data_IF_445328910754
#
_entry.id   IF_445328910754
#
_cell.length_a   1.000
_cell.length_b   1.000
_cell.length_c   1.000
_cell.angle_alpha   90.00
_cell.angle_beta   90.00
_cell.angle_gamma   90.00
#
_symmetry.space_group_name_H-M   'P 1'
#
loop_
_entity.id
_entity.type
_entity.pdbx_description
1 polymer ?
#
# COMPACT_ATOMS: atom_id res chain seq x y z
N UNK A 1 20.11 -4.12 18.40
CA UNK A 1 19.89 -5.41 18.14
C UNK A 1 19.92 -5.68 16.73
N UNK A 2 19.28 -6.94 16.69
CA UNK A 2 19.50 -7.72 15.81
C UNK A 2 17.97 -8.22 14.43
N UNK A 3 17.58 -8.58 13.66
CA UNK A 3 16.59 -8.47 12.83
C UNK A 3 15.88 -9.64 13.88
N UNK A 4 16.58 -10.46 13.62
CA UNK A 4 16.75 -12.19 14.70
C UNK A 4 16.28 -12.26 15.94
N UNK A 5 16.71 -10.96 16.93
CA UNK A 5 17.01 -10.88 18.39
C UNK A 5 15.07 -10.18 18.50
N UNK A 6 14.82 -8.62 18.00
CA UNK A 6 13.63 -9.09 17.88
C UNK A 6 12.88 -9.50 17.48
N UNK A 7 12.77 -10.68 17.00
CA UNK A 7 12.13 -12.03 15.90
C UNK A 7 11.82 -12.71 17.22
N UNK A 8 12.92 -13.09 17.72
CA UNK A 8 13.01 -14.07 18.64
C UNK A 8 11.86 -12.86 20.35
N UNK A 9 12.31 -12.40 20.27
CA UNK A 9 11.87 -11.84 21.80
C UNK A 9 10.04 -11.38 21.48
N UNK A 10 9.43 -10.98 20.10
CA UNK A 10 8.64 -11.29 19.59
C UNK A 10 7.53 -12.37 19.79
N UNK A 11 8.16 -13.90 19.64
CA UNK A 11 7.98 -15.12 19.96
C UNK A 11 7.89 -15.12 21.59
N UNK A 12 9.19 -15.10 22.52
CA UNK A 12 9.30 -14.74 23.84
C UNK A 12 7.48 -14.14 24.04
N UNK A 13 7.41 -13.26 23.78
CA UNK A 13 6.32 -12.33 24.15
C UNK A 13 4.94 -12.88 24.07
N UNK A 14 4.65 -14.11 22.90
CA UNK A 14 3.77 -14.25 22.51
C UNK A 14 2.85 -14.08 21.13
N UNK A 15 3.58 -12.66 20.53
CA UNK A 15 2.97 -11.60 19.51
C UNK A 15 2.73 -12.21 18.86
N UNK A 16 3.86 -13.45 18.10
CA UNK A 16 3.79 -14.33 16.63
C UNK A 16 4.26 -15.53 17.08
N UNK A 17 4.01 -16.34 16.38
CA UNK A 17 4.19 -18.29 16.15
C UNK A 17 5.35 -17.87 15.70
N UNK A 18 6.26 -19.09 16.00
CA UNK A 18 7.57 -19.46 15.29
C UNK A 18 7.53 -19.81 13.88
N UNK A 19 8.04 -19.50 12.82
CA UNK A 19 8.06 -20.44 11.35
C UNK A 19 9.43 -20.43 10.99
N UNK A 20 9.68 -21.53 10.36
CA UNK A 20 11.12 -21.75 9.89
C UNK A 20 11.12 -20.96 8.52
N UNK A 21 10.35 -20.96 7.73
CA UNK A 21 9.99 -19.96 6.74
C UNK A 21 10.47 -18.96 6.70
N UNK A 22 10.19 -18.06 7.88
CA UNK A 22 10.31 -16.60 8.04
C UNK A 22 11.75 -16.74 8.85
N UNK A 23 12.47 -17.60 8.94
CA UNK A 23 13.91 -17.66 9.64
C UNK A 23 14.64 -17.79 8.69
N UNK A 24 14.16 -18.30 7.44
CA UNK A 24 15.11 -18.09 6.37
C UNK A 24 15.16 -16.62 6.11
N UNK A 25 14.18 -15.98 5.24
CA UNK A 25 13.88 -14.58 5.18
C UNK A 25 15.01 -13.76 6.27
N UNK A 26 14.74 -13.91 7.73
CA UNK A 26 15.27 -13.50 8.78
C UNK A 26 16.81 -13.02 8.49
N UNK A 27 17.25 -15.04 8.58
CA UNK A 27 18.80 -15.14 8.18
C UNK A 27 19.57 -14.28 6.67
N UNK A 28 18.37 -14.20 5.65
CA UNK A 28 19.13 -13.32 4.16
C UNK A 28 18.72 -11.97 4.61
N UNK A 29 17.75 -11.01 5.29
CA UNK A 29 17.59 -9.77 6.12
C UNK A 29 19.29 -9.17 6.95
N UNK A 30 19.50 -10.65 7.79
CA UNK A 30 20.51 -10.58 8.70
C UNK A 30 21.90 -10.38 7.76
N UNK A 31 22.24 -11.22 6.95
CA UNK A 31 22.90 -11.16 5.73
C UNK A 31 23.70 -9.80 5.56
N UNK A 32 22.20 -9.86 4.41
CA UNK A 32 22.20 -8.33 3.76
C UNK A 32 22.22 -6.95 4.28
N UNK A 33 22.14 -7.24 5.77
CA UNK A 33 22.65 -6.08 6.60
C UNK A 33 23.83 -5.76 6.86
N UNK A 34 24.58 -7.08 7.63
CA UNK A 34 25.81 -7.22 7.76
C UNK A 34 26.97 -6.48 6.03
N UNK A 35 26.51 -7.17 5.10
CA UNK A 35 27.30 -6.61 4.12
C UNK A 35 27.10 -5.12 3.61
N UNK A 36 25.84 -4.65 4.22
CA UNK A 36 25.44 -3.60 4.08
C UNK A 36 26.31 -2.24 4.99
N UNK A 37 27.07 -2.79 5.86
CA UNK A 37 27.92 -2.13 6.86
C UNK A 37 29.17 -1.58 6.25
N UNK A 38 29.73 -0.57 6.60
CA UNK A 38 30.78 -0.04 6.18
C UNK A 38 31.92 -1.26 6.65
N UNK A 39 32.96 -1.44 5.33
CA UNK A 39 34.22 -2.33 6.12
C UNK A 39 34.49 -1.78 6.97
N UNK A 40 34.65 -2.73 8.53
CA UNK A 40 36.03 -2.09 9.04
C UNK A 40 36.90 -2.22 8.37
N UNK A 41 37.96 -0.81 9.14
CA UNK A 41 39.20 -0.62 8.76
C UNK A 41 40.28 -1.53 8.57
N UNK A 42 40.47 -2.41 7.43
CA UNK A 42 41.34 -2.97 6.87
C UNK A 42 42.39 -2.48 6.32
N UNK A 43 43.78 -1.82 6.59
CA UNK A 43 44.37 -1.37 5.47
C UNK A 43 45.02 -1.38 4.25
N UNK A 44 44.94 -3.17 4.04
CA UNK A 44 45.36 -3.69 2.94
C UNK A 44 44.62 -4.14 1.80
N UNK A 45 42.88 -4.13 2.21
CA UNK A 45 42.01 -4.83 1.15
C UNK A 45 41.86 -3.99 0.26
N UNK A 46 42.32 -4.29 -1.43
CA UNK A 46 41.90 -3.56 -3.02
C UNK A 46 40.17 -3.91 -2.46
N UNK A 47 39.75 -2.58 -2.90
CA UNK A 47 38.08 -1.85 -2.95
C UNK A 47 37.50 -3.24 -4.05
N UNK A 48 37.59 -4.31 -3.51
CA UNK A 48 37.00 -5.63 -4.17
C UNK A 48 35.45 -4.68 -4.07
N UNK A 49 34.93 -4.15 -5.54
CA UNK A 49 33.38 -3.88 -5.65
C UNK A 49 32.90 -5.27 -5.54
N UNK A 50 32.39 -5.51 -4.51
CA UNK A 50 31.23 -6.31 -3.77
C UNK A 50 29.91 -6.22 -4.48
N UNK A 51 29.41 -6.80 -5.18
CA UNK A 51 28.13 -6.83 -5.66
C UNK A 51 27.02 -7.14 -4.63
N UNK A 52 26.66 -6.42 -4.13
CA UNK A 52 25.46 -6.67 -3.03
C UNK A 52 24.02 -6.99 -3.61
N UNK A 53 23.89 -8.18 -3.45
CA UNK A 53 22.21 -8.67 -3.79
C UNK A 53 21.23 -8.07 -2.65
N UNK A 54 19.84 -7.83 -3.66
CA UNK A 54 19.09 -7.31 -2.83
C UNK A 54 17.64 -8.52 -2.44
N UNK A 55 16.99 -8.19 -2.41
CA UNK A 55 16.31 -9.36 -1.59
C UNK A 55 14.51 -9.42 -2.31
N UNK A 56 14.01 -10.36 -2.97
CA UNK A 56 12.85 -10.06 -3.45
C UNK A 56 11.99 -11.93 -2.67
N UNK A 57 10.76 -11.31 -1.74
CA UNK A 57 10.18 -12.02 -1.08
C UNK A 57 9.16 -12.11 -1.64
N UNK A 58 8.68 -13.45 -1.81
CA UNK A 58 7.24 -13.26 -2.15
C UNK A 58 6.56 -14.95 -1.39
N UNK A 59 5.05 -14.47 -1.57
CA UNK A 59 4.47 -15.88 -0.94
C UNK A 59 2.84 -15.31 -0.79
N UNK A 60 1.94 -15.97 -0.38
CA UNK A 60 0.45 -15.82 -0.36
C UNK A 60 0.04 -14.73 0.65
N UNK A 61 -0.95 -13.93 0.45
CA UNK A 61 -1.57 -13.04 1.36
C UNK A 61 -1.41 -13.73 3.10
N UNK A 62 -0.96 -12.88 4.28
CA UNK A 62 -1.09 -13.48 5.28
C UNK A 62 0.08 -14.10 6.13
N UNK A 63 0.80 -14.05 5.06
CA UNK A 63 2.31 -15.59 5.85
C UNK A 63 3.48 -14.00 6.52
N UNK A 64 2.93 -12.89 6.67
CA UNK A 64 3.82 -12.17 7.43
C UNK A 64 5.30 -11.34 6.69
N UNK A 65 4.81 -11.24 4.92
CA UNK A 65 5.81 -10.35 4.47
C UNK A 65 6.40 -8.89 4.70
N UNK A 66 5.09 -8.33 5.32
CA UNK A 66 4.62 -7.30 5.70
C UNK A 66 5.56 -6.81 7.10
N UNK A 67 5.39 -7.35 7.45
CA UNK A 67 5.93 -7.50 9.36
C UNK A 67 7.67 -7.85 9.43
N UNK A 68 7.79 -8.80 8.32
CA UNK A 68 8.93 -9.56 8.14
C UNK A 68 10.36 -8.00 7.71
N UNK A 69 9.53 -6.84 6.57
CA UNK A 69 9.81 -5.91 5.78
C UNK A 69 9.98 -4.67 7.33
N UNK A 70 8.81 -4.78 7.83
CA UNK A 70 9.32 -3.99 8.97
C UNK A 70 9.90 -3.61 10.06
N UNK A 71 10.23 -5.32 10.93
CA UNK A 71 11.79 -5.75 11.68
C UNK A 71 13.51 -5.29 11.08
N UNK A 72 12.77 -5.50 9.31
CA UNK A 72 14.03 -5.37 8.81
C UNK A 72 14.46 -3.54 8.35
N UNK A 73 13.67 -3.31 7.98
CA UNK A 73 13.70 -1.72 7.52
C UNK A 73 13.82 -0.65 9.01
N UNK A 74 13.48 -1.10 10.34
CA UNK A 74 13.35 -0.62 11.72
C UNK A 74 15.30 -1.01 12.32
N UNK A 75 15.25 -1.96 12.09
CA UNK A 75 16.71 -2.76 12.66
C UNK A 75 18.22 -2.32 11.54
N UNK A 76 17.62 -2.25 10.21
CA UNK A 76 18.89 -2.04 9.38
C UNK A 76 19.80 -0.70 9.88
N UNK A 77 20.90 -0.38 9.93
CA UNK A 77 21.71 0.47 10.20
C UNK A 77 22.13 1.90 9.38
N UNK A 78 21.78 1.21 7.79
CA UNK A 78 21.96 1.62 6.92
C UNK A 78 21.18 3.02 7.10
N UNK A 79 21.41 4.38 6.57
CA UNK A 79 20.90 5.97 6.93
C UNK A 79 20.23 6.46 5.73
N UNK A 80 20.61 6.05 4.99
CA UNK A 80 20.22 6.04 2.99
C UNK A 80 19.28 5.11 3.08
N UNK A 81 18.33 5.16 3.34
CA UNK A 81 16.59 4.32 2.89
C UNK A 81 15.45 4.86 2.99
N UNK A 82 15.06 4.23 2.14
CA UNK A 82 13.88 4.71 1.70
C UNK A 82 12.81 3.66 1.82
N UNK A 83 11.38 3.16 1.64
CA UNK A 83 10.01 2.58 2.12
C UNK A 83 9.15 3.23 1.21
N UNK A 84 8.50 2.27 0.30
CA UNK A 84 7.49 2.72 -0.75
C UNK A 84 6.53 1.83 -0.84
N UNK A 85 4.94 1.96 -0.83
CA UNK A 85 4.38 1.12 -1.40
C UNK A 85 4.81 0.77 -3.08
N UNK A 86 4.84 0.25 -3.82
CA UNK A 86 5.09 -0.36 -5.18
C UNK A 86 3.82 0.87 -6.41
N UNK A 87 3.20 1.34 -5.53
CA UNK A 87 2.09 1.44 -6.79
C UNK A 87 2.11 2.94 -6.59
N UNK A 88 2.12 3.51 -5.27
CA UNK A 88 2.63 5.08 -4.97
C UNK A 88 3.96 5.37 -5.45
N UNK A 89 4.79 4.94 -5.25
CA UNK A 89 6.46 5.18 -5.79
C UNK A 89 6.37 5.45 -6.90
N UNK A 90 5.61 4.47 -7.74
CA UNK A 90 5.37 4.72 -9.19
C UNK A 90 4.14 5.92 -9.81
N UNK A 91 3.30 6.20 -9.26
CA UNK A 91 2.92 7.51 -9.30
C UNK A 91 3.88 8.89 -8.76
N UNK A 92 4.62 8.72 -7.96
CA UNK A 92 5.62 9.47 -7.94
C UNK A 92 6.64 9.83 -9.12
N UNK A 93 6.99 8.55 -9.56
CA UNK A 93 8.09 8.53 -10.69
C UNK A 93 7.91 9.00 -11.92
N UNK A 94 5.60 9.03 -12.51
CA UNK A 94 5.06 9.53 -13.35
C UNK A 94 4.83 11.06 -13.42
N UNK A 95 4.77 11.85 -12.19
CA UNK A 95 4.44 13.34 -11.79
C UNK A 95 6.35 13.65 -12.14
N UNK A 96 7.31 12.97 -12.11
CA UNK A 96 8.69 13.72 -12.15
C UNK A 96 8.97 13.59 -13.67
N UNK A 97 8.61 12.17 -14.19
CA UNK A 97 8.44 11.61 -15.71
C UNK A 97 7.89 13.05 -16.25
N UNK A 98 6.61 13.80 -15.89
CA UNK A 98 5.66 14.92 -16.54
C UNK A 98 6.91 16.04 -16.44
N UNK A 99 7.36 16.21 -15.33
CA UNK A 99 8.01 17.50 -15.41
C UNK A 99 9.17 17.86 -15.81
N UNK A 100 10.31 16.57 -16.41
CA UNK A 100 11.55 16.00 -17.37
C UNK A 100 11.01 16.05 -18.48
N UNK A 101 9.79 16.43 -19.01
CA UNK A 101 9.04 16.02 -20.30
C UNK A 101 9.95 16.81 -21.57
N UNK A 102 10.22 16.00 -22.43
CA UNK A 102 11.41 16.65 -23.32
C UNK A 102 12.81 16.65 -23.08
N UNK A 103 13.18 16.43 -21.97
CA UNK A 103 15.23 15.84 -21.59
C UNK A 103 15.21 14.68 -21.81
N UNK A 104 16.38 15.02 -22.15
CA UNK A 104 16.80 13.06 -22.59
C UNK A 104 17.12 12.53 -21.41
N UNK A 105 16.98 10.97 -21.46
CA UNK A 105 17.25 10.23 -20.56
C UNK A 105 16.47 10.66 -18.89
N UNK A 106 15.07 10.89 -18.82
CA UNK A 106 14.97 11.66 -17.73
C UNK A 106 14.63 10.47 -16.66
N UNK A 107 14.67 8.86 -17.04
CA UNK A 107 14.60 7.83 -15.74
C UNK A 107 15.92 8.05 -14.94
N UNK A 108 16.94 7.84 -15.84
CA UNK A 108 18.41 8.50 -15.43
C UNK A 108 18.34 9.27 -14.67
N UNK A 109 17.92 10.62 -14.90
CA UNK A 109 18.25 11.35 -14.07
C UNK A 109 17.17 11.27 -12.54
N UNK A 110 16.55 11.36 -12.41
CA UNK A 110 15.68 10.72 -11.82
C UNK A 110 16.57 9.60 -10.71
N UNK A 111 16.61 8.58 -11.25
CA UNK A 111 17.78 7.57 -10.50
C UNK A 111 19.05 8.21 -9.99
N UNK A 112 19.70 9.38 -10.63
CA UNK A 112 20.90 10.10 -10.24
C UNK A 112 20.53 10.66 -8.61
N UNK A 113 19.39 11.29 -8.88
CA UNK A 113 18.76 12.38 -7.96
C UNK A 113 18.39 11.59 -6.85
N UNK A 114 17.93 10.32 -6.70
CA UNK A 114 17.09 9.63 -5.81
C UNK A 114 18.39 8.71 -5.03
N UNK A 115 19.55 8.43 -5.85
CA UNK A 115 20.57 7.97 -5.32
C UNK A 115 21.68 8.69 -4.41
N UNK A 116 21.50 10.30 -3.87
CA UNK A 116 21.92 11.20 -3.27
C UNK A 116 21.79 10.64 -2.17
N UNK A 117 20.37 10.41 -1.76
CA UNK A 117 19.78 9.59 -0.53
C UNK A 117 19.67 8.57 -0.06
N UNK A 118 19.43 8.06 -1.21
CA UNK A 118 19.22 6.51 -1.08
C UNK A 118 19.72 5.40 -1.25
N UNK A 119 20.58 4.48 -0.77
CA UNK A 119 21.00 3.14 -1.26
C UNK A 119 20.33 2.18 -1.14
N UNK A 120 19.09 2.42 0.08
CA UNK A 120 18.30 0.80 0.36
C UNK A 120 17.16 0.94 0.09
N UNK A 121 16.81 0.53 -0.99
CA UNK A 121 15.48 1.18 -1.23
C UNK A 121 14.37 -0.46 -0.87
N UNK A 122 13.27 0.08 -0.09
CA UNK A 122 12.19 -1.55 0.28
C UNK A 122 11.07 -0.90 -0.29
N UNK A 123 10.29 -1.92 -1.05
CA UNK A 123 9.35 -2.24 -1.88
C UNK A 123 8.56 -2.92 -1.10
N UNK A 124 7.14 -2.25 -0.41
CA UNK A 124 6.28 -3.01 0.15
C UNK A 124 4.97 -3.31 -1.45
N UNK A 125 4.45 -4.84 -1.62
CA UNK A 125 3.75 -5.06 -2.00
C UNK A 125 3.97 -4.76 -3.88
N UNK A 126 4.85 -5.20 -4.47
CA UNK A 126 5.30 -4.79 -4.91
C UNK A 126 4.69 -6.06 -6.50
N UNK A 127 3.72 -5.00 -7.38
CA UNK A 127 2.72 -5.77 -7.89
C UNK A 127 2.76 -4.80 -9.40
N UNK A 128 2.48 -5.35 -10.52
CA UNK A 128 2.92 -4.43 -11.77
C UNK A 128 1.81 -5.14 -12.75
N UNK A 129 0.25 -4.37 -12.69
CA UNK A 129 -0.95 -4.40 -13.55
C UNK A 129 -0.62 -3.40 -14.73
N UNK A 130 -0.18 -2.45 -14.45
CA UNK A 130 -0.45 -1.36 -15.36
C UNK A 130 0.44 -1.15 -16.27
N UNK A 131 -0.06 -1.05 -17.72
CA UNK A 131 0.95 -1.35 -18.46
C UNK A 131 1.67 -0.05 -18.69
N UNK A 132 1.58 1.20 -18.36
CA UNK A 132 2.49 2.25 -18.44
C UNK A 132 3.66 2.06 -17.50
N UNK A 133 3.55 1.77 -16.37
CA UNK A 133 4.16 1.37 -15.03
C UNK A 133 5.53 0.00 -15.96
N UNK A 134 5.02 -0.87 -16.53
CA UNK A 134 5.61 -2.30 -17.10
C UNK A 134 6.39 -1.70 -18.02
N UNK A 135 6.09 -0.23 -19.06
CA UNK A 135 7.17 -0.36 -19.95
C UNK A 135 7.99 0.43 -19.44
N UNK A 136 7.82 1.15 -18.24
CA UNK A 136 8.85 2.13 -17.69
C UNK A 136 10.07 1.02 -16.85
N UNK A 137 9.47 0.09 -16.37
CA UNK A 137 9.93 -0.22 -14.67
C UNK A 137 11.88 -0.81 -15.28
N UNK A 138 11.56 -1.57 -16.17
CA UNK A 138 13.02 -2.37 -17.08
C UNK A 138 14.21 -1.25 -17.30
N UNK A 139 13.64 -0.09 -17.47
CA UNK A 139 14.92 0.87 -17.82
C UNK A 139 15.20 2.15 -16.54
N UNK A 140 14.00 2.16 -15.47
CA UNK A 140 13.88 2.35 -13.88
C UNK A 140 15.00 2.08 -13.08
N UNK A 141 14.63 0.61 -12.79
CA UNK A 141 15.34 -0.49 -11.90
C UNK A 141 17.05 -0.80 -12.78
N UNK A 142 17.39 -0.70 -14.10
CA UNK A 142 18.16 -0.16 -14.37
C UNK A 142 18.99 0.69 -14.24
N UNK A 143 18.54 2.15 -14.31
CA UNK A 143 19.18 2.90 -13.62
C UNK A 143 19.38 3.14 -12.57
N UNK A 144 18.22 2.71 -11.52
CA UNK A 144 18.52 2.29 -10.05
C UNK A 144 20.04 1.52 -9.70
N UNK A 145 20.38 0.30 -10.18
CA UNK A 145 21.26 -0.64 -9.87
C UNK A 145 22.55 -0.12 -10.42
N UNK A 146 22.64 1.04 -11.62
CA UNK A 146 23.44 1.92 -11.85
C UNK A 146 24.19 2.61 -10.98
N UNK A 147 23.26 3.07 -10.03
CA UNK A 147 23.47 4.39 -9.14
C UNK A 147 24.08 3.16 -8.27
N UNK A 148 23.88 1.90 -8.07
CA UNK A 148 24.34 0.96 -6.69
C UNK A 148 23.06 0.73 -5.75
N UNK A 149 21.91 1.66 -6.11
CA UNK A 149 20.58 0.49 -5.44
C UNK A 149 20.64 -0.16 -5.18
N UNK A 150 20.15 -0.83 -3.93
CA UNK A 150 20.30 -2.44 -3.41
C UNK A 150 18.14 -2.33 -3.16
N UNK A 151 18.02 -3.67 -3.68
CA UNK A 151 16.36 -3.32 -3.94
C UNK A 151 16.02 -4.66 -2.87
N UNK A 152 15.34 -3.89 -1.91
CA UNK A 152 14.86 -5.19 -0.85
C UNK A 152 12.57 -5.35 -1.21
N UNK A 153 12.51 -5.93 -1.69
CA UNK A 153 10.99 -6.50 -2.31
C UNK A 153 10.16 -7.30 -1.89
N UNK A 154 9.18 -6.67 -1.21
CA UNK A 154 7.96 -8.17 -0.80
C UNK A 154 6.55 -8.12 -2.15
N UNK A 155 6.38 -9.39 -1.99
CA UNK A 155 5.27 -9.20 -3.46
C UNK A 155 4.24 -10.60 -3.45
N UNK A 156 2.76 -10.56 -3.94
CA UNK A 156 2.14 -11.65 -3.54
C UNK A 156 2.47 -12.74 -4.97
N UNK A 157 3.07 -12.10 -5.76
CA UNK A 157 3.69 -12.77 -6.86
C UNK A 157 5.26 -12.80 -6.88
N UNK A 158 5.88 -14.23 -7.38
CA UNK A 158 6.41 -14.83 -7.95
C UNK A 158 7.32 -13.85 -8.82
N UNK A 159 8.52 -13.35 -9.48
CA UNK A 159 8.98 -12.89 -10.37
C UNK A 159 8.85 -13.28 -11.69
N UNK A 160 8.69 -14.19 -11.90
CA UNK A 160 8.39 -14.99 -13.23
C UNK A 160 6.97 -14.87 -13.62
N UNK A 161 5.79 -14.20 -12.66
CA UNK A 161 4.78 -14.26 -12.82
C UNK A 161 3.77 -12.55 -12.63
N UNK A 162 5.24 -11.54 -12.53
CA UNK A 162 5.23 -10.43 -12.52
C UNK A 162 4.59 -9.86 -14.00
N UNK A 163 2.99 -9.37 -14.21
CA UNK A 163 2.77 -8.57 -15.38
C UNK A 163 2.27 -9.96 -16.35
N UNK A 164 1.64 -11.42 -15.67
CA UNK A 164 1.86 -12.03 -16.17
C UNK A 164 0.30 -11.82 -17.17
N UNK A 165 0.13 -12.33 -18.66
CA UNK A 165 -0.80 -12.08 -19.57
C UNK A 165 -0.92 -10.33 -19.81
N UNK A 166 -0.15 -9.48 -19.33
CA UNK A 166 -0.13 -8.12 -19.70
C UNK A 166 0.38 -7.67 -21.14
N UNK A 167 -0.44 -6.85 -21.41
CA UNK A 167 0.19 -6.31 -23.14
C UNK A 167 1.56 -6.08 -23.48
N UNK A 168 2.15 -6.21 -24.09
CA UNK A 168 3.47 -6.62 -24.41
C UNK A 168 4.51 -7.08 -23.23
N UNK A 169 3.84 -8.00 -22.76
CA UNK A 169 4.65 -8.80 -21.91
C UNK A 169 6.37 -9.23 -22.02
N UNK A 170 7.12 -9.19 -23.41
CA UNK A 170 7.73 -9.11 -23.84
C UNK A 170 8.55 -8.14 -23.44
N UNK A 171 8.26 -7.23 -23.46
CA UNK A 171 9.26 -5.56 -23.09
C UNK A 171 8.99 -5.43 -21.95
N UNK A 172 8.32 -6.42 -20.84
CA UNK A 172 8.45 -6.63 -19.77
C UNK A 172 9.33 -7.53 -18.60
N UNK A 173 10.11 -8.97 -19.54
CA UNK A 173 10.84 -9.50 -19.30
C UNK A 173 12.27 -9.09 -18.71
N UNK A 174 13.10 -7.90 -19.31
CA UNK A 174 13.96 -7.66 -19.10
C UNK A 174 14.13 -6.87 -17.61
N UNK A 175 12.88 -6.57 -16.84
CA UNK A 175 12.71 -6.15 -15.45
C UNK A 175 12.79 -7.12 -14.98
N UNK A 176 12.41 -8.61 -15.40
CA UNK A 176 11.96 -9.75 -14.80
C UNK A 176 13.40 -10.06 -14.42
N UNK A 177 14.48 -9.95 -15.57
CA UNK A 177 15.59 -10.38 -15.32
C UNK A 177 16.39 -10.05 -14.66
N UNK A 178 16.18 -8.98 -14.49
CA UNK A 178 16.75 -7.60 -13.63
C UNK A 178 16.68 -7.84 -12.02
N UNK A 179 15.53 -7.94 -11.83
CA UNK A 179 15.41 -8.35 -10.58
C UNK A 179 16.23 -9.76 -10.38
N UNK A 180 16.01 -10.64 -10.96
CA UNK A 180 16.30 -12.27 -10.42
C UNK A 180 17.78 -12.22 -10.46
N UNK A 181 18.33 -11.19 -10.86
CA UNK A 181 19.71 -11.58 -11.32
C UNK A 181 20.71 -10.41 -10.07
N UNK A 182 19.68 -9.37 -9.59
CA UNK A 182 20.27 -8.43 -8.68
C UNK A 182 19.64 -8.64 -7.23
N UNK A 183 18.44 -9.53 -7.28
CA UNK A 183 18.19 -9.90 -5.91
C UNK A 183 17.95 -11.78 -5.69
N UNK A 184 18.06 -11.75 -4.24
CA UNK A 184 18.19 -13.28 -3.81
C UNK A 184 16.61 -13.63 -3.68
N UNK A 185 15.48 -14.56 -4.50
CA UNK A 185 14.49 -14.69 -4.51
C UNK A 185 14.43 -15.49 -3.29
N UNK A 186 13.54 -15.31 -2.67
CA UNK A 186 13.05 -15.80 -0.90
C UNK A 186 11.35 -16.25 -1.46
N UNK A 187 11.23 -17.34 -1.37
CA UNK A 187 9.66 -17.84 -1.31
C UNK A 187 9.33 -18.52 -0.05
N UNK A 188 7.95 -17.86 0.68
CA UNK A 188 7.62 -17.60 2.04
C UNK A 188 6.28 -18.61 1.78
N UNK A 189 6.65 -19.70 1.85
CA UNK A 189 5.61 -21.19 1.56
C UNK A 189 5.01 -21.62 0.13
N UNK A 190 5.20 -22.95 0.09
CA UNK A 190 4.55 -23.38 -0.92
C UNK A 190 3.94 -25.06 -0.01
N UNK A 191 2.54 -25.01 -0.10
CA UNK A 191 1.81 -25.49 0.82
C UNK A 191 1.97 -26.16 2.59
N UNK A 192 0.63 -25.09 2.86
CA UNK A 192 -0.94 -25.73 3.03
C UNK A 192 -1.27 -24.20 3.78
N UNK A 193 -2.99 -24.50 3.48
CA UNK A 193 -3.40 -23.77 4.02
C UNK A 193 -3.77 -23.49 5.46
N UNK A 194 -3.12 -22.44 6.69
CA UNK A 194 -3.46 -22.46 8.13
C UNK A 194 -4.02 -21.14 7.52
N UNK A 195 -5.16 -21.28 7.41
CA UNK A 195 -6.93 -20.09 7.43
C UNK A 195 -7.83 -20.29 8.77
N UNK A 196 -7.05 -21.22 9.80
CA UNK A 196 -7.41 -22.00 10.83
C UNK A 196 -6.99 -20.92 12.21
N UNK A 197 -7.93 -19.80 12.39
CA UNK A 197 -7.93 -19.30 13.75
C UNK A 197 -7.45 -17.80 13.56
N UNK A 198 -8.75 -17.52 13.13
CA UNK A 198 -8.57 -15.60 13.85
C UNK A 198 -10.39 -15.53 14.68
N UNK A 199 -9.90 -14.70 15.66
CA UNK A 199 -11.18 -14.74 16.56
C UNK A 199 -12.13 -13.39 15.69
N UNK A 200 -13.18 -13.66 15.08
CA UNK A 200 -13.89 -12.18 14.85
C UNK A 200 -14.43 -11.17 15.55
N UNK A 201 -13.07 -9.88 15.32
CA UNK A 201 -13.56 -8.86 15.98
C UNK A 201 -14.28 -8.05 15.30
N UNK A 202 -15.71 -7.86 15.94
CA UNK A 202 -16.62 -7.39 15.44
C UNK A 202 -16.81 -7.09 13.75
N UNK A 203 -17.85 -8.13 13.18
CA UNK A 203 -18.65 -8.39 11.76
C UNK A 203 -18.18 -6.99 11.13
N UNK A 204 -17.09 -7.09 10.54
CA UNK A 204 -16.82 -5.95 9.58
C UNK A 204 -17.45 -5.75 7.97
N UNK A 205 -18.24 -7.21 7.59
CA UNK A 205 -18.81 -7.60 6.90
C UNK A 205 -20.28 -8.04 7.18
N UNK A 206 -21.20 -7.16 6.95
CA UNK A 206 -22.64 -8.21 7.64
C UNK A 206 -23.67 -8.10 6.64
N UNK A 207 -24.43 -9.25 6.56
CA UNK A 207 -25.17 -9.97 5.50
C UNK A 207 -26.13 -11.04 6.43
N UNK A 208 -27.36 -11.26 5.80
CA UNK A 208 -28.04 -10.48 4.67
C UNK A 208 -28.63 -8.79 4.92
N UNK A 209 -28.93 -8.32 4.64
CA UNK A 209 -29.41 -6.79 4.22
C UNK A 209 -30.40 -6.99 5.44
N UNK A 210 -31.05 -6.30 6.42
CA UNK A 210 -32.17 -5.99 6.91
C UNK A 210 -32.23 -5.37 8.58
N UNK A 211 -33.30 -5.60 9.41
CA UNK A 211 -32.92 -4.51 10.32
C UNK A 211 -32.24 -4.93 11.22
N UNK A 212 -31.77 -6.39 11.49
CA UNK A 212 -30.53 -6.58 12.00
C UNK A 212 -29.56 -5.96 11.72
N UNK A 213 -28.71 -6.47 10.73
CA UNK A 213 -27.75 -5.55 10.02
C UNK A 213 -27.75 -3.83 10.04
N UNK A 214 -28.60 -3.31 9.78
CA UNK A 214 -28.46 -2.28 10.57
C UNK A 214 -28.36 -1.89 11.95
N UNK A 215 -29.25 -2.22 12.40
CA UNK A 215 -29.19 -2.49 14.37
C UNK A 215 -27.84 -2.31 14.61
N UNK A 216 -26.81 -3.61 13.96
CA UNK A 216 -25.54 -3.58 14.02
C UNK A 216 -24.88 -2.58 13.50
N UNK A 217 -24.47 -2.50 12.40
CA UNK A 217 -23.99 -1.17 11.74
C UNK A 217 -23.91 0.59 12.66
N UNK A 218 -25.22 0.90 13.17
CA UNK A 218 -25.56 1.68 14.03
C UNK A 218 -25.08 1.48 14.95
N UNK A 219 -25.02 0.46 16.01
CA UNK A 219 -24.23 0.16 17.24
C UNK A 219 -22.83 0.34 16.95
N UNK A 220 -22.17 -0.25 15.90
CA UNK A 220 -21.03 0.31 15.72
C UNK A 220 -20.65 1.24 15.28
N UNK A 221 -21.31 2.11 14.16
CA UNK A 221 -20.82 3.52 14.09
C UNK A 221 -21.19 4.38 15.21
N UNK A 222 -22.10 4.30 16.48
CA UNK A 222 -22.12 5.29 17.72
C UNK A 222 -21.46 4.61 18.93
N UNK A 223 -20.64 3.44 18.82
CA UNK A 223 -19.37 2.97 19.89
C UNK A 223 -17.98 3.85 18.93
N UNK A 224 -17.96 3.83 18.08
CA UNK A 224 -16.87 5.03 17.64
C UNK A 224 -17.21 6.82 17.41
N UNK A 225 -18.76 7.47 17.39
CA UNK A 225 -18.65 8.22 16.89
C UNK A 225 -19.83 8.36 18.22
N UNK A 226 -19.79 9.08 19.32
CA UNK A 226 -20.82 9.10 20.63
C UNK A 226 -21.60 10.17 20.13
N UNK A 227 -20.43 11.73 18.97
CA UNK A 227 -21.20 12.88 18.54
C UNK A 227 -21.18 13.05 17.33
N UNK A 228 -22.23 12.30 16.62
CA UNK A 228 -22.34 12.74 14.85
C UNK A 228 -23.57 13.60 14.47
N UNK A 229 -23.49 13.85 13.00
CA UNK A 229 -24.25 14.52 12.58
C UNK A 229 -25.03 13.41 11.53
N UNK A 230 -26.10 13.41 11.51
CA UNK A 230 -27.29 12.22 10.60
C UNK A 230 -27.69 12.80 9.41
N UNK A 231 -27.54 12.41 8.27
CA UNK A 231 -27.98 13.49 6.58
C UNK A 231 -27.47 14.71 6.34
N UNK A 232 -26.25 14.65 6.38
CA UNK A 232 -25.72 15.19 5.55
C UNK A 232 -25.50 15.41 4.48
N UNK A 233 -23.83 16.57 4.05
CA UNK A 233 -23.17 16.29 3.10
C UNK A 233 -21.80 16.34 3.21
N UNK A 234 -21.07 15.92 2.86
CA UNK A 234 -19.40 15.74 2.69
C UNK A 234 -18.61 16.77 1.59
N UNK A 235 -18.52 18.14 1.38
CA UNK A 235 -17.55 18.64 0.75
C UNK A 235 -16.59 18.04 0.18
N UNK A 236 -15.91 17.43 -0.98
CA UNK A 236 -14.81 16.81 -1.41
C UNK A 236 -14.53 17.18 -2.40
N UNK A 237 -13.48 17.82 -2.52
CA UNK A 237 -12.86 18.39 -3.75
C UNK A 237 -14.23 19.60 -3.80
N UNK A 238 -14.67 20.03 -4.77
CA UNK A 238 -15.69 21.02 -5.26
C UNK A 238 -17.06 20.55 -5.23
N UNK A 239 -17.49 19.33 -4.65
CA UNK A 239 -18.63 18.87 -4.58
C UNK A 239 -18.88 17.90 -3.28
N UNK A 240 -20.55 17.65 -3.19
CA UNK A 240 -21.19 17.41 -1.92
C UNK A 240 -21.37 16.20 -1.89
N UNK A 241 -20.97 15.54 -1.08
CA UNK A 241 -21.52 13.89 -1.30
C UNK A 241 -22.20 13.55 -0.16
N UNK A 242 -23.72 13.32 -0.09
CA UNK A 242 -24.58 13.00 1.13
C UNK A 242 -24.18 11.85 1.63
N UNK A 243 -23.89 11.92 3.07
CA UNK A 243 -23.68 11.04 4.11
C UNK A 243 -24.72 10.47 4.73
N UNK A 244 -25.03 9.21 5.58
CA UNK A 244 -25.95 8.62 6.21
C UNK A 244 -25.52 9.19 7.84
N UNK A 245 -24.60 9.39 8.26
CA UNK A 245 -23.72 9.71 9.27
C UNK A 245 -22.21 9.95 9.17
N UNK A 246 -21.91 11.30 10.14
CA UNK A 246 -20.56 11.55 9.94
C UNK A 246 -20.21 11.71 11.59
N UNK A 247 -18.93 11.71 12.14
CA UNK A 247 -18.35 11.93 13.14
C UNK A 247 -16.96 12.52 13.05
N UNK A 248 -16.26 12.87 13.65
CA UNK A 248 -14.95 13.48 14.03
C UNK A 248 -14.26 12.24 12.68
N UNK A 249 -13.85 11.08 13.67
CA UNK A 249 -12.94 10.08 13.12
C UNK A 249 -13.98 9.30 12.46
N UNK A 250 -14.88 9.00 12.00
CA UNK A 250 -15.85 7.66 11.64
C UNK A 250 -16.70 8.75 10.22
N UNK A 251 -17.23 7.99 8.56
CA UNK A 251 -18.36 8.86 8.03
C UNK A 251 -18.94 7.19 7.45
N UNK A 252 -20.24 7.22 7.26
CA UNK A 252 -21.12 6.61 6.85
C UNK A 252 -21.90 6.94 5.52
N UNK A 253 -21.66 5.65 4.43
CA UNK A 253 -22.26 6.37 3.23
C UNK A 253 -23.14 5.06 2.46
N UNK A 254 -24.23 5.04 2.06
CA UNK A 254 -24.61 4.41 1.40
C UNK A 254 -24.30 3.73 -0.06
N UNK A 255 -24.02 2.73 -0.43
CA UNK A 255 -23.81 2.23 -1.38
C UNK A 255 -23.79 2.79 -2.77
N UNK A 256 -24.87 3.22 -3.53
CA UNK A 256 -25.77 3.92 -4.50
C UNK A 256 -25.09 5.32 -4.65
N UNK A 257 -24.98 6.08 -3.08
CA UNK A 257 -24.15 7.41 -3.48
C UNK A 257 -22.58 7.39 -3.29
N UNK A 258 -21.83 6.36 -3.01
CA UNK A 258 -19.89 6.48 -2.68
C UNK A 258 -19.94 5.59 -3.96
N UNK A 259 -20.44 4.51 -4.33
CA UNK A 259 -19.99 3.91 -5.92
C UNK A 259 -20.87 4.43 -6.94
N UNK A 260 -21.24 5.56 -7.53
CA UNK A 260 -21.83 6.46 -8.49
C UNK A 260 -21.08 7.40 -8.74
N UNK A 261 -21.47 7.63 -10.48
CA UNK A 261 -20.50 8.44 -11.00
C UNK A 261 -21.26 9.91 -10.62
N UNK A 262 -20.30 11.29 -10.49
CA UNK A 262 -19.05 11.03 -11.19
C UNK A 262 -17.89 10.86 -9.93
N UNK A 263 -18.30 9.99 -9.17
CA UNK A 263 -16.97 9.39 -8.11
C UNK A 263 -16.00 8.87 -9.20
N UNK A 264 -14.36 9.47 -8.53
CA UNK A 264 -13.32 9.31 -8.85
C UNK A 264 -11.91 9.05 -7.84
N UNK A 265 -11.19 8.33 -8.01
CA UNK A 265 -10.39 7.89 -7.13
C UNK A 265 -9.51 8.93 -6.51
N UNK A 266 -9.42 10.20 -6.51
CA UNK A 266 -9.47 11.43 -5.75
C UNK A 266 -10.04 11.31 -4.66
N UNK A 267 -11.48 11.32 -4.94
CA UNK A 267 -12.37 11.58 -3.79
C UNK A 267 -12.27 10.70 -2.74
N UNK A 268 -11.96 9.05 -3.03
CA UNK A 268 -11.94 8.24 -1.63
C UNK A 268 -10.60 8.73 -1.16
N UNK A 269 -9.34 9.32 -1.84
CA UNK A 269 -8.39 9.40 -1.47
C UNK A 269 -8.50 10.64 -0.43
N UNK A 270 -9.56 11.33 -0.66
CA UNK A 270 -9.57 12.73 0.03
C UNK A 270 -10.07 12.06 1.47
N UNK A 271 -11.16 11.67 1.23
CA UNK A 271 -11.86 10.43 1.79
C UNK A 271 -11.43 9.83 3.11
N UNK A 272 -10.43 8.72 2.55
CA UNK A 272 -9.30 8.04 3.54
C UNK A 272 -8.13 9.25 4.29
N UNK A 273 -7.83 10.46 3.81
CA UNK A 273 -7.12 11.71 4.42
C UNK A 273 -7.95 11.63 5.82
N UNK A 274 -9.12 11.66 5.69
CA UNK A 274 -10.16 12.90 6.63
C UNK A 274 -10.71 11.83 7.89
N UNK A 275 -11.17 10.45 7.41
CA UNK A 275 -11.62 9.27 8.46
C UNK A 275 -10.75 8.09 8.73
N UNK A 276 -10.68 7.58 10.09
CA UNK A 276 -10.11 6.34 10.36
C UNK A 276 -10.93 5.48 10.02
N UNK A 277 -12.37 5.34 10.04
CA UNK A 277 -13.47 4.38 9.78
C UNK A 277 -14.81 5.05 8.72
N UNK A 278 -14.19 4.19 7.80
CA UNK A 278 -15.86 4.00 6.88
C UNK A 278 -16.85 3.20 6.52
N UNK A 279 -18.24 3.83 6.92
CA UNK A 279 -19.14 2.18 6.82
C UNK A 279 -19.58 2.76 5.12
N UNK A 280 -20.18 1.30 4.48
CA UNK A 280 -21.01 1.66 3.69
C UNK A 280 -22.02 0.41 3.93
N UNK A 281 -23.41 1.03 3.89
CA UNK A 281 -24.51 0.31 3.87
C UNK A 281 -25.09 -0.14 2.42
N UNK A 282 -25.74 -1.04 2.44
CA UNK A 282 -27.14 -1.65 0.90
C UNK A 282 -26.35 -1.68 -0.17
N UNK A 283 -24.98 -2.77 0.15
CA UNK A 283 -24.31 -3.06 -1.44
C UNK A 283 -25.55 -4.09 -1.70
N UNK A 284 -26.06 -3.60 -2.92
CA UNK A 284 -26.65 -5.03 -3.49
C UNK A 284 -25.93 -6.11 -4.71
N UNK A 285 -26.40 -7.14 -4.48
CA UNK A 285 -25.91 -8.20 -5.68
C UNK A 285 -25.86 -7.20 -6.47
N UNK A 286 -24.37 -7.32 -6.67
CA UNK A 286 -23.97 -7.02 -8.19
C UNK A 286 -23.81 -8.14 -9.49
N UNK A 287 -24.42 -7.70 -10.46
CA UNK A 287 -24.65 -8.23 -11.68
C UNK A 287 -23.85 -7.74 -13.31
N UNK A 288 -23.93 -8.24 -14.54
CA UNK A 288 -23.17 -8.08 -15.50
C UNK A 288 -24.45 -6.26 -15.97
N UNK A 289 -25.27 -6.18 -15.71
CA UNK A 289 -25.15 -4.63 -16.01
C UNK A 289 -25.02 -3.46 -14.78
N UNK A 290 -23.88 -3.95 -13.37
CA UNK A 290 -23.57 -3.21 -12.74
C UNK A 290 -22.01 -3.09 -12.65
N UNK A 291 -21.68 -2.95 -13.63
CA UNK A 291 -20.01 -2.65 -13.96
C UNK A 291 -19.50 -1.59 -14.02
N UNK A 292 -20.14 -0.21 -13.85
CA UNK A 292 -19.55 0.74 -13.10
C UNK A 292 -19.98 1.04 -11.47
N UNK A 293 -20.68 0.62 -11.03
CA UNK A 293 -21.00 -0.07 -9.67
C UNK A 293 -19.64 -1.22 -9.10
N UNK A 294 -19.22 -1.73 -10.15
CA UNK A 294 -18.08 -2.76 -10.12
C UNK A 294 -16.66 -2.17 -10.00
N UNK A 295 -16.40 -1.26 -11.12
CA UNK A 295 -15.15 -0.74 -10.84
C UNK A 295 -15.07 0.64 -9.93
N UNK A 296 -16.23 1.19 -9.57
CA UNK A 296 -16.29 2.14 -8.38
C UNK A 296 -16.13 1.85 -7.20
N UNK A 297 -16.60 0.43 -6.82
CA UNK A 297 -16.66 -0.27 -5.76
C UNK A 297 -14.89 -0.98 -5.46
N UNK A 298 -14.44 -1.48 -6.55
CA UNK A 298 -13.10 -1.74 -6.65
C UNK A 298 -11.96 -0.72 -6.40
N UNK A 299 -12.18 0.42 -6.80
CA UNK A 299 -11.49 1.42 -6.73
C UNK A 299 -11.57 1.64 -4.89
N UNK A 300 -12.60 2.43 -4.82
CA UNK A 300 -13.34 2.45 -3.24
C UNK A 300 -12.50 2.08 -2.44
N UNK A 301 -12.65 0.07 -3.04
CA UNK A 301 -11.83 -0.47 -1.31
C UNK A 301 -10.82 -0.89 -1.63
N UNK A 302 -10.09 -0.77 -3.03
CA UNK A 302 -8.88 -0.48 -3.22
C UNK A 302 -8.17 0.95 -2.47
N UNK A 303 -8.68 1.81 -2.43
CA UNK A 303 -8.02 3.53 -1.68
C UNK A 303 -7.68 3.15 0.08
N UNK A 304 -9.11 2.29 0.03
CA UNK A 304 -9.24 2.08 1.81
C UNK A 304 -8.14 1.14 2.60
N UNK A 305 -8.22 0.10 1.50
CA UNK A 305 -7.34 -0.95 1.39
C UNK A 305 -5.84 -0.48 1.94
N UNK A 306 -5.38 0.55 0.74
CA UNK A 306 -3.96 0.77 0.48
C UNK A 306 -3.74 1.91 1.77
N UNK A 307 -4.71 2.76 2.30
CA UNK A 307 -4.28 3.67 2.96
C UNK A 307 -5.08 3.13 4.75
N UNK A 308 -5.14 1.53 4.63
CA UNK A 308 -5.47 0.91 6.13
C UNK A 308 -6.28 1.59 7.05
N UNK A 309 -7.70 2.08 6.23
CA UNK A 309 -8.70 2.90 6.65
C UNK A 309 -9.57 1.29 7.21
N UNK A 310 -10.00 1.34 7.76
CA UNK A 310 -11.56 0.10 8.51
C UNK A 310 -12.67 0.71 7.66
N UNK A 311 -13.19 -0.35 7.00
CA UNK A 311 -14.04 -0.63 6.32
C UNK A 311 -15.21 -1.33 6.88
N UNK A 312 -16.46 -1.29 6.99
CA UNK A 312 -17.25 -1.51 7.64
C UNK A 312 -18.71 -1.33 6.34
N UNK A 313 -19.14 -2.94 6.26
CA UNK A 313 -19.85 -2.67 5.12
C UNK A 313 -21.12 -4.29 5.71
N UNK A 314 -22.41 -3.47 5.20
CA UNK A 314 -23.56 -4.13 4.86
C UNK A 314 -24.10 -4.97 3.93
N UNK A 315 -24.02 -5.67 2.91
CA UNK A 315 -24.63 -6.11 1.62
C UNK A 315 -25.46 -7.34 2.12
N UNK A 316 -25.72 -7.55 -0.06
CA UNK A 316 -27.22 -8.55 -0.02
C UNK A 316 -26.73 -9.75 0.33
N UNK A 317 -25.99 -10.35 0.07
CA UNK A 317 -25.40 -11.47 0.09
C UNK A 317 -24.04 -11.99 0.64
N UNK A 318 -23.08 -13.50 0.95
CA UNK A 318 -22.28 -13.59 1.25
C UNK A 318 -20.97 -12.96 0.34
N UNK A 319 -19.76 -12.67 0.91
CA UNK A 319 -18.61 -11.81 0.32
C UNK A 319 -18.44 -12.52 -1.46
N UNK A 320 -18.57 -14.48 -1.06
CA UNK A 320 -18.04 -14.31 -2.49
C UNK A 320 -19.48 -14.48 -3.55
N UNK A 321 -20.31 -14.33 -2.90
CA UNK A 321 -21.39 -14.16 -4.28
C UNK A 321 -21.92 -12.96 -4.57
N UNK A 322 -20.98 -11.49 -3.76
CA UNK A 322 -21.24 -10.27 -4.46
C UNK A 322 -21.07 -9.66 -5.65
N UNK A 323 -20.22 -10.69 -6.61
CA UNK A 323 -20.01 -10.70 -8.25
C UNK A 323 -19.52 -11.48 -8.93
N UNK A 324 -20.38 -12.67 -9.62
CA UNK A 324 -19.93 -13.70 -10.01
C UNK A 324 -19.98 -13.63 -11.32
N UNK A 325 -20.44 -12.50 -11.93
CA UNK A 325 -20.59 -12.77 -13.54
C UNK A 325 -20.18 -11.28 -13.97
N UNK A 326 -19.79 -10.98 -14.94
CA UNK A 326 -19.52 -9.73 -15.47
C UNK A 326 -18.30 -8.94 -16.19
N UNK A 327 -18.01 -8.39 -17.14
CA UNK A 327 -16.39 -7.88 -17.40
C UNK A 327 -15.31 -7.59 -16.05
N UNK A 328 -15.87 -7.45 -15.12
CA UNK A 328 -14.77 -7.06 -13.89
C UNK A 328 -14.44 -8.40 -13.16
N UNK A 329 -15.22 -9.52 -13.23
CA UNK A 329 -14.85 -10.65 -12.36
C UNK A 329 -13.58 -10.84 -12.12
N UNK A 330 -12.52 -10.92 -13.02
CA UNK A 330 -11.02 -11.65 -12.72
C UNK A 330 -10.60 -10.48 -11.53
N UNK A 331 -10.79 -9.11 -11.89
CA UNK A 331 -10.36 -7.77 -11.35
C UNK A 331 -10.85 -7.63 -10.07
N UNK A 332 -12.38 -8.12 -10.01
CA UNK A 332 -12.94 -8.30 -8.75
C UNK A 332 -12.54 -9.32 -7.57
N UNK A 333 -12.07 -10.77 -8.23
CA UNK A 333 -11.53 -11.59 -7.25
C UNK A 333 -10.18 -10.90 -5.89
N UNK A 334 -9.45 -9.91 -6.65
CA UNK A 334 -8.61 -9.59 -5.84
C UNK A 334 -9.55 -8.51 -4.73
N UNK A 335 -10.61 -7.50 -4.82
CA UNK A 335 -11.44 -6.96 -3.86
C UNK A 335 -11.67 -7.70 -3.25
N UNK A 336 -12.85 -9.01 -3.10
CA UNK A 336 -12.62 -10.10 -2.21
C UNK A 336 -11.74 -10.45 -1.42
N UNK A 337 -10.63 -10.50 -1.47
CA UNK A 337 -9.41 -10.95 -1.09
C UNK A 337 -9.25 -9.76 -0.19
N UNK A 338 -9.26 -8.22 -0.53
CA UNK A 338 -8.84 -7.60 0.28
C UNK A 338 -9.82 -7.27 1.23
N UNK A 339 -10.97 -7.60 0.77
CA UNK A 339 -12.55 -7.36 1.65
C UNK A 339 -12.13 -7.98 2.70
N UNK A 340 -11.68 -9.26 2.44
CA UNK A 340 -11.73 -10.77 3.33
C UNK A 340 -10.48 -10.63 4.24
N UNK A 341 -9.46 -10.07 4.29
CA UNK A 341 -8.53 -9.88 4.66
C UNK A 341 -8.74 -8.03 5.90
N UNK A 342 -9.65 -7.45 5.58
CA UNK A 342 -10.44 -6.35 6.00
C UNK A 342 -10.52 -6.75 7.22
N UNK A 343 -11.43 -7.64 7.03
CA UNK A 343 -12.07 -8.47 8.68
C UNK A 343 -11.19 -8.95 10.04
N UNK A 344 -10.03 -8.97 9.36
CA UNK A 344 -9.58 -10.01 9.99
C UNK A 344 -9.10 -8.61 11.54
N UNK A 345 -8.79 -9.53 12.79
CA UNK A 345 -8.32 -8.35 13.99
C UNK A 345 -6.88 -7.62 13.51
N UNK A 346 -6.02 -8.46 12.97
CA UNK A 346 -4.93 -7.86 12.92
C UNK A 346 -4.47 -6.52 11.56
N UNK A 347 -5.79 -6.79 10.66
CA UNK A 347 -5.39 -5.80 9.61
C UNK A 347 -5.45 -4.03 10.08
N UNK A 348 -5.77 -3.29 11.36
CA UNK A 348 -5.28 -2.54 11.64
C UNK A 348 -4.63 -2.26 12.51
N UNK A 349 -3.70 -3.67 13.16
CA UNK A 349 -2.43 -3.16 13.71
C UNK A 349 -1.69 -3.39 12.41
N UNK A 350 -1.97 -3.68 11.39
CA UNK A 350 -0.49 -3.64 11.09
C UNK A 350 -0.53 -3.19 9.63
N UNK A 351 -1.59 -2.30 9.65
CA UNK A 351 -1.42 -0.96 8.42
C UNK A 351 -1.64 0.08 9.37
N UNK A 352 -0.84 0.68 10.23
CA UNK A 352 -1.15 2.47 10.58
C UNK A 352 -1.12 3.00 10.02
N UNK A 353 -1.61 4.35 9.93
CA UNK A 353 -2.27 5.79 8.75
C UNK A 353 -0.40 5.71 8.46
N UNK A 354 -0.24 5.22 7.22
CA UNK A 354 1.78 5.48 6.64
C UNK A 354 1.39 7.12 6.11
N UNK A 355 2.45 8.06 6.73
CA UNK A 355 2.51 9.21 6.18
C UNK A 355 3.49 8.88 5.05
N UNK A 356 2.78 10.00 4.51
CA UNK A 356 3.36 10.09 2.79
C UNK A 356 4.89 10.52 2.60
N UNK A 357 5.55 9.94 2.31
CA UNK A 357 6.91 10.10 1.98
C UNK A 357 6.54 10.13 0.60
N UNK A 358 7.11 11.86 0.57
CA UNK A 358 7.57 12.55 -0.92
C UNK A 358 8.84 11.62 -1.07
N UNK A 359 9.23 11.30 -2.67
CA UNK A 359 9.97 10.94 -3.24
C UNK A 359 11.09 12.10 -2.70
N UNK A 360 11.45 13.16 -2.76
CA UNK A 360 12.17 14.67 -2.98
C UNK A 360 12.38 14.84 -1.60
N UNK A 361 11.26 14.22 -0.07
CA UNK A 361 11.12 15.25 1.05
C UNK A 361 11.01 16.62 0.95
N UNK A 362 10.10 17.28 0.39
CA UNK A 362 9.18 18.53 0.87
C UNK A 362 7.60 18.15 0.17
N UNK A 363 6.90 18.21 0.54
CA UNK A 363 5.28 18.76 -0.11
C UNK A 363 5.76 20.19 -0.52
N UNK A 364 5.14 20.64 -1.38
CA UNK A 364 5.22 22.19 -2.00
C UNK A 364 3.88 22.66 -1.52
N UNK A 365 3.00 21.98 -0.74
CA UNK A 365 1.73 22.81 -0.23
C UNK A 365 1.95 23.24 1.66
N UNK A 366 3.19 23.64 1.82
CA UNK A 366 3.17 24.20 3.23
C UNK A 366 4.14 25.57 3.21
N UNK A 367 5.11 25.98 1.67
CA UNK A 367 5.57 26.97 1.61
C UNK A 367 4.44 28.21 1.37
N UNK A 368 3.66 27.78 0.45
CA UNK A 368 2.60 29.08 -0.06
C UNK A 368 1.88 29.67 0.91
N UNK A 369 1.48 29.21 2.26
CA UNK A 369 0.70 29.25 3.55
C UNK A 369 1.68 30.53 4.34
N UNK A 370 2.65 30.09 4.41
CA UNK A 370 4.06 31.07 5.20
C UNK A 370 3.70 32.39 4.49
N UNK A 371 3.96 32.69 3.30
CA UNK A 371 4.45 33.77 2.65
C UNK A 371 3.28 34.39 2.28
N UNK A 372 2.18 33.91 2.22
CA UNK A 372 0.94 34.89 2.30
C UNK A 372 0.37 35.65 3.82
N UNK A 373 1.04 35.12 4.62
CA UNK A 373 0.65 35.50 6.26
C UNK A 373 1.48 36.56 6.78
N UNK A 374 2.36 37.07 6.19
CA UNK A 374 3.58 37.96 6.39
C UNK A 374 3.36 39.12 5.24
N UNK A 375 3.10 39.26 4.46
CA UNK A 375 1.94 40.28 3.58
C UNK A 375 1.27 41.00 4.25
N UNK A 376 0.57 40.63 4.96
CA UNK A 376 -0.80 41.09 5.30
C UNK A 376 -0.55 41.84 6.80
N UNK A 377 0.62 42.10 7.08
CA UNK A 377 0.77 42.67 8.96
C UNK A 377 1.79 43.80 8.47
N UNK A 378 2.21 44.39 7.04
CA UNK A 378 2.89 45.69 6.94
C UNK A 378 2.16 46.57 6.11
N UNK A 379 0.95 46.54 6.03
CA UNK A 379 0.09 47.66 5.36
C UNK A 379 -1.37 48.30 6.33
N UNK A 380 -1.16 48.05 8.19
CA UNK A 380 -2.01 48.75 8.83
C UNK A 380 -1.12 49.65 9.48
N UNK A 381 0.01 49.87 9.51
CA UNK A 381 0.67 50.91 10.68
C UNK A 381 1.11 51.96 9.39
N UNK A 382 0.78 52.86 8.58
CA UNK A 382 0.44 54.00 8.61
C UNK A 382 -0.76 54.93 7.73
N UNK A 383 -1.75 55.13 8.80
CA UNK A 383 -2.49 56.52 8.37
C UNK A 383 -3.22 56.95 10.03
#
# INVERSE_FOLDING_TARGET
MTVISEYEAAIASGDIQDDLMQRKVLLAMQRLAEELQPPKRTWFRRRQKHDIKGLYIHGPVGVGKSYLMDLFYQQIGERKKARFHFHHFMQQIDAQLRRLQGQKDPLRRIAADFAKRTRLLCFDEFLVHDVAYAMILAELLQAFFAQGIILVATSNTCPDELYLNGVQRARFLPAIALIKSRCEVISLGDKKDYRLGRDPLQEAYLYPLGAATDKILNEQFTAIEQNSVSQGNLTVQTRDIPFVKCGERAIWFDFKVICNLPRSQLDYLEIADRFDTVFVSDIPVLTTNDTVYAILLVHFVDVMYDRGIRLVISAAVPLPQLYVQGEMKDSFKRTLSRLQEMQSADYVRRHPRRQVQNLLGSSPFTQEQETAGQGKKAKKATK
#
